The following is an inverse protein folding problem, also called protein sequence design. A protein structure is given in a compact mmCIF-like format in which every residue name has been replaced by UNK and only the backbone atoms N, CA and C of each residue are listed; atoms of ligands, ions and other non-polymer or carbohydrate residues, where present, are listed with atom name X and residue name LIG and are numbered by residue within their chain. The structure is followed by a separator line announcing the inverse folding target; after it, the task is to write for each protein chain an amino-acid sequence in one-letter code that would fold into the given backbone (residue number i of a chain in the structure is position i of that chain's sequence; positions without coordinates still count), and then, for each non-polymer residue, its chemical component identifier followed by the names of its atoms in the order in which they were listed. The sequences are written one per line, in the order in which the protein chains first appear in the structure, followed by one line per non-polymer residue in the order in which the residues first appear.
data_IF_006024634557
#
_entry.id   IF_006024634557
#
_cell.length_a   1.000
_cell.length_b   1.000
_cell.length_c   1.000
_cell.angle_alpha   90.00
_cell.angle_beta   90.00
_cell.angle_gamma   90.00
#
_symmetry.space_group_name_H-M   'P 1'
#
loop_
_entity.id
_entity.type
_entity.pdbx_description
1 polymer ?
#
# COMPACT_ATOMS: atom_id res chain seq x y z
N UNK A 1 8.54 19.99 24.92
CA UNK A 1 8.98 18.62 24.47
C UNK A 1 7.49 18.22 24.13
N UNK A 2 7.14 18.38 22.94
CA UNK A 2 6.11 17.92 22.36
C UNK A 2 5.90 18.32 20.22
N UNK A 3 6.85 17.83 20.09
CA UNK A 3 6.95 17.59 18.29
C UNK A 3 5.81 17.30 18.27
N UNK A 4 4.23 18.22 17.72
CA UNK A 4 3.33 17.94 16.99
C UNK A 4 3.55 17.75 15.62
N UNK A 5 4.02 17.05 15.08
CA UNK A 5 4.33 16.77 13.33
C UNK A 5 2.86 16.71 13.21
N UNK A 6 2.39 17.83 12.80
CA UNK A 6 1.41 18.43 11.77
C UNK A 6 1.45 17.39 10.22
N UNK A 7 0.71 16.52 10.19
CA UNK A 7 0.93 15.51 8.93
C UNK A 7 0.29 16.71 7.51
N UNK A 8 1.33 17.04 7.05
CA UNK A 8 1.47 17.97 5.89
C UNK A 8 -0.03 17.62 5.21
N UNK A 9 -1.11 18.14 4.79
CA UNK A 9 -2.65 17.80 4.07
C UNK A 9 -2.15 17.05 3.12
N UNK A 10 -0.64 17.03 2.12
CA UNK A 10 -0.48 16.43 1.08
C UNK A 10 -0.24 15.06 1.58
N UNK A 11 0.46 14.82 2.83
CA UNK A 11 0.16 13.44 3.29
C UNK A 11 -0.84 12.47 3.73
N UNK A 12 -1.72 13.28 4.60
CA UNK A 12 -3.00 12.99 4.74
C UNK A 12 -4.12 12.40 4.12
N UNK A 13 -4.04 13.42 3.10
CA UNK A 13 -4.69 13.05 1.80
C UNK A 13 -4.26 11.90 0.97
N UNK A 14 -3.66 11.82 0.98
CA UNK A 14 -2.19 10.31 0.29
C UNK A 14 -3.14 9.22 0.96
N UNK A 15 -3.06 9.35 2.47
CA UNK A 15 -3.28 7.89 2.79
C UNK A 15 -4.64 7.67 3.26
N UNK A 16 -5.49 8.61 3.32
CA UNK A 16 -7.33 8.28 2.33
C UNK A 16 -6.76 7.89 1.08
N UNK A 17 -6.32 8.37 0.42
CA UNK A 17 -6.22 7.60 -1.05
C UNK A 17 -5.62 6.00 -1.11
N UNK A 18 -4.61 5.79 -0.10
CA UNK A 18 -4.34 4.40 0.06
C UNK A 18 -5.64 3.39 0.56
N UNK A 19 -6.00 3.81 1.94
CA UNK A 19 -6.93 3.56 2.76
C UNK A 19 -8.23 2.60 1.57
N UNK A 20 -8.36 3.90 0.73
CA UNK A 20 -9.57 3.38 0.15
C UNK A 20 -9.33 2.22 -1.34
N UNK A 21 -8.07 2.68 -1.66
CA UNK A 21 -7.53 1.85 -3.00
C UNK A 21 -7.52 0.40 -2.38
N UNK A 22 -6.87 0.26 -0.88
CA UNK A 22 -6.71 -0.84 -0.59
C UNK A 22 -8.23 -1.74 0.14
N UNK A 23 -9.24 -0.76 0.62
CA UNK A 23 -10.48 -1.39 0.90
C UNK A 23 -11.20 -1.58 -0.14
N UNK A 24 -11.44 -1.09 -1.81
CA UNK A 24 -11.94 -1.21 -2.47
C UNK A 24 -11.57 -2.58 -3.14
N UNK A 25 -10.23 -2.89 -2.96
CA UNK A 25 -9.52 -3.84 -3.92
C UNK A 25 -9.42 -5.27 -3.14
N UNK A 26 -9.65 -5.44 -1.47
CA UNK A 26 -9.63 -6.35 -0.48
C UNK A 26 -11.60 -6.35 0.01
N UNK A 27 -11.90 -6.03 -0.26
CA UNK A 27 -13.64 -5.91 0.11
C UNK A 27 -14.09 -6.96 0.29
N UNK A 28 -13.68 -7.67 -1.24
CA UNK A 28 -14.39 -8.75 -1.24
C UNK A 28 -13.47 -10.37 -1.01
N UNK A 29 -13.48 -10.32 0.20
CA UNK A 29 -13.06 -11.82 0.70
C UNK A 29 -11.86 -12.26 0.16
N UNK A 30 -10.33 -11.46 0.01
CA UNK A 30 -8.64 -11.95 -0.01
C UNK A 30 -8.20 -12.54 1.31
N UNK A 31 -8.74 -14.01 1.76
CA UNK A 31 -7.64 -14.42 2.92
C UNK A 31 -6.47 -14.23 2.73
N UNK A 32 -5.54 -13.24 2.94
CA UNK A 32 -4.06 -13.50 2.80
C UNK A 32 -3.77 -12.34 4.17
N UNK A 33 -2.50 -12.85 4.63
CA UNK A 33 -2.10 -12.27 5.72
C UNK A 33 -1.69 -11.22 5.96
N UNK A 34 -1.42 -10.29 7.43
CA UNK A 34 -1.33 -9.31 7.72
C UNK A 34 -0.59 -8.91 6.86
N UNK A 35 0.81 -9.63 6.45
CA UNK A 35 2.00 -9.43 5.15
C UNK A 35 1.66 -8.81 4.06
N UNK A 36 0.98 -9.69 3.61
CA UNK A 36 0.39 -9.59 2.06
C UNK A 36 -0.33 -7.99 2.20
N UNK A 37 -1.21 -7.49 3.01
CA UNK A 37 -1.97 -6.30 2.85
C UNK A 37 -0.40 -4.52 3.12
N UNK A 38 0.20 -5.74 4.18
CA UNK A 38 1.68 -4.34 4.88
C UNK A 38 2.30 -3.95 3.56
N UNK A 39 2.70 -5.25 2.20
CA UNK A 39 3.39 -5.33 1.63
C UNK A 39 2.35 -4.64 -0.06
N UNK A 40 1.15 -4.35 0.10
CA UNK A 40 0.45 -4.08 -0.72
C UNK A 40 -0.05 -2.35 -0.16
N UNK A 41 0.23 -2.35 0.73
CA UNK A 41 0.13 -0.79 1.21
C UNK A 41 1.24 -0.25 0.53
N UNK A 42 2.41 -0.55 1.64
CA UNK A 42 3.53 -0.37 1.23
C UNK A 42 4.00 0.22 -0.21
N UNK A 43 3.53 -0.52 -0.79
CA UNK A 43 3.26 -0.45 -2.59
C UNK A 43 2.32 0.58 -2.93
N UNK A 44 1.21 1.13 -2.34
CA UNK A 44 0.35 2.42 -2.76
C UNK A 44 1.50 3.67 -1.59
N UNK A 45 2.03 3.50 -1.22
CA UNK A 45 2.73 4.63 -0.44
C UNK A 45 3.81 5.02 -0.72
N UNK A 46 4.36 4.47 -1.41
CA UNK A 46 5.61 4.35 -2.50
C UNK A 46 5.02 5.56 -3.81
N UNK A 47 4.01 4.70 -4.26
CA UNK A 47 3.95 5.95 -5.20
C UNK A 47 3.24 7.08 -5.44
N UNK A 48 2.17 6.85 -3.99
CA UNK A 48 1.67 8.85 -3.64
C UNK A 48 2.57 9.21 -2.65
N UNK A 49 3.43 8.73 -1.81
CA UNK A 49 3.96 9.68 -1.08
C UNK A 49 5.41 9.63 -1.38
N UNK A 50 5.99 8.69 -2.01
CA UNK A 50 7.44 8.47 -2.38
C UNK A 50 8.00 7.81 -1.36
N UNK A 51 7.38 6.84 -0.69
CA UNK A 51 8.18 6.25 0.57
C UNK A 51 9.27 4.89 -0.04
N UNK A 52 10.13 4.41 0.78
CA UNK A 52 10.64 3.20 0.25
C UNK A 52 10.06 2.31 0.87
N UNK A 53 9.64 1.21 0.04
CA UNK A 53 9.26 -0.14 0.30
C UNK A 53 10.60 -0.85 1.11
N UNK A 54 10.13 -1.20 2.24
CA UNK A 54 10.99 -1.91 3.51
C UNK A 54 10.62 -3.15 3.71
N UNK A 55 10.83 -4.19 3.10
CA UNK A 55 10.30 -5.81 4.00
C UNK A 55 10.90 -5.52 5.60
N UNK A 56 10.23 -6.11 6.51
CA UNK A 56 10.34 -6.18 7.88
C UNK A 56 11.02 -7.12 8.11
N UNK A 57 10.24 -8.56 7.38
CA UNK A 57 10.60 -9.83 7.60
C UNK A 57 11.72 -10.48 7.04
N UNK A 58 12.39 -11.00 7.95
CA UNK A 58 13.94 -12.26 7.17
C UNK A 58 13.75 -12.54 5.79
N UNK A 59 14.52 -12.52 5.14
CA UNK A 59 14.37 -13.17 3.64
C UNK A 59 14.55 -14.50 3.92
N UNK A 60 13.49 -15.22 3.23
CA UNK A 60 13.75 -16.81 2.60
C UNK A 60 13.10 -17.03 3.70
N UNK A 61 11.80 -16.34 4.35
CA UNK A 61 10.00 -16.90 5.27
C UNK A 61 8.88 -16.51 4.21
N UNK A 62 7.96 -17.01 4.69
CA UNK A 62 6.60 -17.17 3.97
C UNK A 62 6.25 -16.03 4.27
N UNK A 63 6.87 -15.13 5.04
CA UNK A 63 6.34 -13.87 5.59
C UNK A 63 6.51 -12.65 5.10
N UNK A 64 7.62 -12.94 4.47
CA UNK A 64 8.88 -12.14 3.36
C UNK A 64 8.53 -12.17 2.24
N UNK A 65 7.64 -13.31 2.09
CA UNK A 65 7.07 -13.48 0.39
C UNK A 65 5.50 -13.57 0.68
N UNK A 66 5.06 -13.89 1.39
CA UNK A 66 4.08 -12.88 1.31
C UNK A 66 3.45 -11.37 1.33
N UNK A 67 4.46 -10.52 2.02
CA UNK A 67 4.75 -9.23 1.59
C UNK A 67 5.38 -9.02 0.14
N UNK A 68 6.05 -9.42 0.09
CA UNK A 68 6.43 -8.94 -1.83
C UNK A 68 5.64 -9.49 -2.45
N UNK A 69 4.95 -10.58 -2.56
CA UNK A 69 3.72 -11.00 -2.98
C UNK A 69 2.49 -9.79 -2.96
N UNK A 70 2.26 -9.29 -1.82
CA UNK A 70 1.42 -8.05 -1.47
C UNK A 70 2.10 -7.06 -2.28
N UNK A 71 3.21 -6.48 -2.25
CA UNK A 71 3.70 -5.62 -3.00
C UNK A 71 4.18 -5.51 -4.43
N UNK A 72 3.87 -6.64 -4.77
CA UNK A 72 2.88 -6.98 -6.41
C UNK A 72 2.17 -6.62 -6.53
N UNK A 73 0.83 -7.03 -5.61
CA UNK A 73 -0.48 -6.86 -5.72
C UNK A 73 -1.20 -5.16 -5.63
N UNK A 74 -0.07 -4.15 -4.63
CA UNK A 74 -0.48 -2.88 -4.41
C UNK A 74 0.25 -2.09 -5.67
N UNK A 75 1.06 -2.75 -6.43
CA UNK A 75 1.37 -2.30 -7.86
C UNK A 75 0.20 -2.49 -8.71
N UNK A 76 -0.18 -3.55 -8.73
CA UNK A 76 -1.41 -3.87 -10.21
C UNK A 76 -2.83 -3.01 -9.66
N UNK A 77 -2.93 -2.78 -8.01
CA UNK A 77 -4.12 -1.78 -7.83
C UNK A 77 -3.84 -0.27 -8.55
N UNK A 78 -2.19 0.14 -8.29
CA UNK A 78 -2.28 1.35 -8.61
C UNK A 78 -2.35 1.26 -10.31
N UNK A 79 -1.63 0.40 -11.22
CA UNK A 79 -2.07 0.66 -12.90
C UNK A 79 -3.27 0.69 -12.83
N UNK A 80 -4.11 -0.36 -12.41
CA UNK A 80 -5.53 -0.25 -12.72
C UNK A 80 -6.35 1.13 -12.17
N UNK A 81 -5.93 1.82 -10.89
CA UNK A 81 -5.80 3.06 -10.17
C UNK A 81 -6.36 4.15 -11.94
N UNK A 82 -4.82 4.13 -11.95
CA UNK A 82 -4.23 4.94 -13.23
C UNK A 82 -4.76 4.89 -14.58
N UNK A 83 -5.19 3.30 -14.93
CA UNK A 83 -5.66 3.41 -16.19
C UNK A 83 -7.12 3.52 -16.47
N UNK A 84 -7.53 3.55 -14.95
CA UNK A 84 -9.32 3.82 -14.99
C UNK A 84 -9.51 5.53 -15.29
N UNK A 85 -8.47 6.05 -14.61
CA UNK A 85 -8.48 8.09 -14.64
C UNK A 85 -7.82 7.82 -15.89
N UNK A 86 -7.52 7.30 -16.95
CA UNK A 86 -6.78 7.33 -17.93
C UNK A 86 -7.87 7.15 -19.28
N UNK A 87 -9.34 6.75 -18.77
CA UNK A 87 -9.86 6.04 -19.73
C UNK A 87 -11.75 6.58 -19.66
N UNK A 88 -11.34 7.51 -18.61
CA UNK A 88 -13.23 8.51 -17.99
C UNK A 88 -12.49 9.98 -18.60
#
# INVERSE_FOLDING_TARGET
MAGTSTPNPTTAAAAEIVDRLLKDAFAHGDPRSPEYHRGARAALERRLMGRQVLNPYAMGNARADAFWAGVDRGNAIWVRHVEGDLTA
#
